data_IF_552695636832
#
_entry.id   IF_552695636832
#
_cell.length_a   1.000
_cell.length_b   1.000
_cell.length_c   1.000
_cell.angle_alpha   90.00
_cell.angle_beta   90.00
_cell.angle_gamma   90.00
#
_symmetry.space_group_name_H-M   'P 1'
#
loop_
_entity.id
_entity.type
_entity.pdbx_description
1 polymer ?
#
# COMPACT_ATOMS: atom_id res chain seq x y z
N UNK A 1 -33.34 -3.84 18.74
CA UNK A 1 -33.36 -4.05 17.38
C UNK A 1 -32.46 -4.63 16.84
N UNK A 2 -32.96 -5.71 16.30
CA UNK A 2 -31.07 -6.16 15.34
C UNK A 2 -31.63 -6.41 13.68
N UNK A 3 -30.99 -4.90 13.25
CA UNK A 3 -31.14 -5.69 12.01
C UNK A 3 -30.03 -6.09 10.97
N UNK A 4 -30.29 -6.74 10.49
CA UNK A 4 -29.01 -7.59 9.59
C UNK A 4 -29.39 -6.96 7.94
N UNK A 5 -28.16 -5.92 7.72
CA UNK A 5 -28.59 -5.37 6.09
C UNK A 5 -27.63 -6.65 5.40
N UNK A 6 -28.47 -7.46 4.13
CA UNK A 6 -27.75 -7.82 3.05
C UNK A 6 -27.51 -7.39 1.93
N UNK A 7 -26.32 -6.76 1.37
CA UNK A 7 -25.95 -6.59 0.72
C UNK A 7 -25.65 -7.42 -0.50
N UNK A 8 -25.99 -7.17 -1.67
CA UNK A 8 -25.60 -8.05 -2.91
C UNK A 8 -24.44 -7.12 -3.59
N UNK A 9 -23.31 -7.53 -4.10
CA UNK A 9 -22.37 -6.62 -4.48
C UNK A 9 -20.83 -7.04 -4.90
N UNK A 10 -20.41 -6.05 -5.90
CA UNK A 10 -18.75 -6.64 -6.18
C UNK A 10 -18.19 -5.77 -5.45
N UNK A 11 -17.02 -6.12 -4.84
CA UNK A 11 -15.77 -5.21 -4.49
C UNK A 11 -14.58 -4.80 -5.47
N UNK A 12 -14.76 -3.67 -5.73
CA UNK A 12 -13.81 -3.20 -6.95
C UNK A 12 -12.74 -2.93 -5.96
N UNK A 13 -11.14 -3.70 -6.14
CA UNK A 13 -10.41 -3.37 -5.49
C UNK A 13 -9.35 -3.17 -6.17
N UNK A 14 -8.35 -1.94 -6.67
CA UNK A 14 -7.66 -1.43 -7.39
C UNK A 14 -6.45 -0.63 -6.92
N UNK A 15 -5.07 -1.33 -7.75
CA UNK A 15 -3.95 -0.81 -7.61
C UNK A 15 -3.36 0.49 -8.92
N UNK A 16 -3.42 1.70 -8.53
CA UNK A 16 -2.72 2.76 -9.80
C UNK A 16 -1.30 3.29 -9.10
N UNK A 17 -0.78 3.55 -10.34
CA UNK A 17 0.63 4.71 -10.21
C UNK A 17 -0.21 6.39 -10.39
N UNK A 18 0.44 6.47 -9.35
CA UNK A 18 0.20 7.91 -9.04
C UNK A 18 1.50 9.20 -9.51
N UNK A 19 0.95 10.31 -10.20
CA UNK A 19 2.31 11.40 -9.60
C UNK A 19 2.22 11.75 -8.78
N UNK A 20 3.34 13.03 -8.32
CA UNK A 20 4.04 13.32 -7.34
C UNK A 20 2.73 13.77 -5.91
N UNK A 21 2.63 13.11 -4.59
CA UNK A 21 1.86 13.19 -3.62
C UNK A 21 0.64 12.75 -3.55
N UNK A 22 0.17 11.52 -4.90
CA UNK A 22 -1.05 11.11 -4.88
C UNK A 22 -2.31 11.57 -5.37
N UNK A 23 -1.51 12.75 -6.36
CA UNK A 23 -2.67 13.81 -6.52
C UNK A 23 -3.43 13.54 -8.03
N UNK A 24 -2.54 13.07 -9.17
CA UNK A 24 -3.29 12.45 -10.40
C UNK A 24 -2.65 11.26 -10.87
N UNK A 25 -3.27 10.88 -11.30
CA UNK A 25 -2.98 9.43 -12.51
C UNK A 25 -1.66 9.66 -13.34
N UNK A 26 -0.61 9.01 -13.14
CA UNK A 26 0.89 9.12 -13.85
C UNK A 26 0.39 8.42 -15.18
N UNK A 27 0.96 8.86 -16.12
CA UNK A 27 0.63 8.55 -17.39
C UNK A 27 1.83 7.35 -17.89
N UNK A 28 3.43 7.85 -17.61
CA UNK A 28 4.04 7.06 -17.42
C UNK A 28 4.68 6.02 -16.49
N UNK A 29 4.83 4.40 -17.30
CA UNK A 29 5.09 3.55 -16.35
C UNK A 29 6.94 3.31 -16.00
N UNK A 30 7.51 4.95 -16.60
CA UNK A 30 8.98 4.78 -16.56
C UNK A 30 9.52 5.50 -15.23
N UNK A 31 10.36 5.05 -14.35
CA UNK A 31 10.63 5.27 -13.38
C UNK A 31 12.47 5.40 -13.54
N UNK A 32 13.07 6.46 -13.01
CA UNK A 32 14.39 6.59 -12.64
C UNK A 32 14.84 5.86 -11.36
N UNK A 33 16.08 4.96 -11.05
CA UNK A 33 16.51 5.03 -9.99
C UNK A 33 16.20 5.73 -8.51
N UNK A 34 16.23 5.72 -7.95
CA UNK A 34 15.73 6.35 -6.57
C UNK A 34 14.65 7.36 -6.68
N UNK A 35 14.10 7.00 -7.85
CA UNK A 35 12.72 8.36 -8.05
C UNK A 35 11.58 7.03 -7.08
N UNK A 36 10.57 8.12 -6.27
CA UNK A 36 9.26 8.06 -5.33
C UNK A 36 8.28 8.04 -6.26
N UNK A 37 8.06 6.50 -6.02
CA UNK A 37 6.60 5.44 -7.10
C UNK A 37 5.52 5.69 -6.00
N UNK A 38 4.74 6.72 -6.01
CA UNK A 38 3.67 6.68 -5.66
C UNK A 38 2.51 5.62 -6.45
N UNK A 39 1.48 5.00 -5.20
CA UNK A 39 0.49 3.85 -5.44
C UNK A 39 -0.56 4.42 -4.93
N UNK A 40 -1.50 4.26 -5.72
CA UNK A 40 -3.05 4.87 -4.47
C UNK A 40 -3.81 2.91 -4.50
N UNK A 41 -3.83 2.16 -3.83
CA UNK A 41 -4.60 1.37 -3.54
C UNK A 41 -5.90 2.35 -3.29
N UNK A 42 -7.25 1.57 -3.75
CA UNK A 42 -8.25 2.19 -3.74
C UNK A 42 -9.59 0.68 -3.84
N UNK A 43 -10.67 0.98 -2.96
CA UNK A 43 -11.89 -0.08 -3.21
C UNK A 43 -13.17 0.80 -3.37
N UNK A 44 -13.72 0.33 -4.11
CA UNK A 44 -15.21 0.98 -4.60
C UNK A 44 -16.46 -0.21 -4.48
N UNK A 45 -16.99 0.10 -3.94
CA UNK A 45 -18.25 -0.60 -3.18
C UNK A 45 -19.19 0.12 -3.27
N UNK A 46 -20.54 0.91 -3.88
CA UNK A 46 -21.34 1.39 -4.08
C UNK A 46 -22.43 0.78 -3.48
N UNK A 47 -22.36 -0.67 -3.58
CA UNK A 47 -23.40 -1.57 -2.59
C UNK A 47 -22.91 -1.99 -1.29
N UNK A 48 -22.07 -1.20 -0.10
CA UNK A 48 -21.28 -1.77 0.79
C UNK A 48 -21.73 -0.50 1.75
N UNK A 49 -21.37 -1.08 3.10
CA UNK A 49 -21.43 -0.19 3.82
C UNK A 49 -19.99 0.93 3.93
N UNK A 50 -19.77 1.70 4.48
CA UNK A 50 -17.91 2.03 4.05
C UNK A 50 -17.01 1.28 4.56
N UNK A 51 -16.53 1.13 4.14
CA UNK A 51 -15.26 -0.36 4.26
C UNK A 51 -14.32 1.22 4.54
N UNK A 52 -13.15 0.47 5.13
CA UNK A 52 -11.72 0.81 5.26
C UNK A 52 -10.79 0.00 4.86
N UNK A 53 -9.72 0.45 3.74
CA UNK A 53 -8.91 -0.22 3.04
C UNK A 53 -7.49 -0.48 3.93
N UNK A 54 -7.27 -1.66 3.83
CA UNK A 54 -5.95 -1.86 4.09
C UNK A 54 -5.13 -2.70 2.87
N UNK A 55 -3.63 -2.52 3.28
CA UNK A 55 -2.70 -3.44 2.40
C UNK A 55 -1.75 -4.17 3.34
N UNK A 56 -2.15 -5.63 3.13
CA UNK A 56 -1.43 -6.46 3.83
C UNK A 56 -0.21 -6.47 3.52
N UNK A 57 0.51 -7.09 2.39
CA UNK A 57 1.26 -7.21 2.17
C UNK A 57 1.48 -6.60 0.15
N UNK A 58 2.61 -6.24 0.09
CA UNK A 58 2.84 -6.08 -1.77
C UNK A 58 4.45 -6.30 -1.52
N UNK A 59 4.50 -6.79 -2.91
CA UNK A 59 5.79 -7.53 -3.80
C UNK A 59 6.25 -7.28 -4.77
N UNK A 60 7.21 -6.82 -5.19
CA UNK A 60 7.44 -6.53 -6.23
C UNK A 60 8.18 -7.62 -7.14
N UNK A 61 8.33 -7.66 -8.46
CA UNK A 61 8.93 -9.02 -9.15
C UNK A 61 9.23 -8.90 -10.72
N UNK A 62 10.22 -9.68 -11.33
CA UNK A 62 10.51 -9.76 -12.75
C UNK A 62 9.64 -10.07 -13.62
N UNK A 63 8.58 -10.69 -12.92
CA UNK A 63 7.68 -11.67 -13.79
C UNK A 63 6.06 -10.67 -12.99
N UNK A 64 5.40 -11.14 -13.74
CA UNK A 64 3.62 -10.60 -13.23
C UNK A 64 3.31 -11.47 -12.23
N UNK A 65 3.92 -12.77 -12.02
CA UNK A 65 3.75 -14.00 -11.01
C UNK A 65 4.10 -13.28 -10.06
N UNK A 66 3.26 -12.92 -8.61
CA UNK A 66 3.35 -12.44 -7.46
C UNK A 66 4.65 -13.41 -6.61
N UNK A 67 4.91 -14.80 -6.78
CA UNK A 67 5.67 -16.05 -6.29
C UNK A 67 6.86 -16.01 -6.92
N UNK A 68 6.83 -15.82 -8.48
CA UNK A 68 7.96 -15.62 -8.84
C UNK A 68 9.45 -14.75 -7.95
N UNK A 69 10.66 -15.33 -8.13
CA UNK A 69 11.62 -15.02 -8.14
C UNK A 69 13.01 -14.29 -8.90
N UNK A 70 13.38 -12.99 -8.89
CA UNK A 70 13.51 -12.58 -7.36
C UNK A 70 12.66 -11.79 -7.05
N UNK A 71 11.93 -11.93 -5.59
CA UNK A 71 10.71 -10.84 -5.08
C UNK A 71 11.05 -9.97 -4.04
N UNK A 72 10.80 -8.90 -4.15
CA UNK A 72 10.72 -8.12 -2.91
C UNK A 72 9.64 -7.63 -2.18
N UNK A 73 9.37 -8.12 -1.19
CA UNK A 73 8.23 -7.54 -0.39
C UNK A 73 8.85 -6.54 1.00
N UNK A 74 8.21 -5.48 0.33
CA UNK A 74 8.35 -4.04 0.41
C UNK A 74 7.12 -3.28 1.46
N UNK A 75 5.86 -4.20 1.33
CA UNK A 75 4.80 -3.85 2.42
C UNK A 75 4.72 -5.12 3.43
N UNK A 76 5.04 -5.29 4.45
CA UNK A 76 5.04 -6.92 5.22
C UNK A 76 3.89 -6.59 6.75
N UNK A 77 4.02 -7.50 7.28
CA UNK A 77 3.31 -8.32 8.62
C UNK A 77 2.18 -7.59 8.61
N UNK A 78 1.60 -7.20 7.65
CA UNK A 78 0.00 -7.15 7.82
C UNK A 78 -0.02 -5.22 7.80
N UNK A 79 0.68 -4.42 7.05
CA UNK A 79 0.35 -3.19 6.39
C UNK A 79 1.93 -2.08 6.84
N UNK A 80 3.06 -3.09 7.20
CA UNK A 80 3.96 -2.22 7.84
C UNK A 80 5.02 -2.37 6.42
N UNK A 81 4.95 -0.97 6.11
CA UNK A 81 6.19 -0.63 5.09
C UNK A 81 7.36 -0.76 5.31
N UNK A 82 8.16 -1.87 5.00
CA UNK A 82 9.36 -2.61 5.60
C UNK A 82 10.66 -1.71 5.09
N UNK A 83 10.22 -1.44 3.46
CA UNK A 83 11.34 -0.62 2.62
C UNK A 83 11.79 0.61 3.22
N UNK A 84 10.48 1.71 4.08
CA UNK A 84 11.32 2.83 4.91
C UNK A 84 11.92 2.50 5.92
N UNK A 85 12.77 1.52 6.25
CA UNK A 85 13.83 1.13 7.28
C UNK A 85 15.11 1.25 6.42
N UNK A 86 15.19 0.72 5.08
CA UNK A 86 16.32 0.58 4.48
C UNK A 86 16.97 2.53 4.48
N UNK A 87 18.07 2.10 4.77
CA UNK A 87 19.01 3.69 4.42
C UNK A 87 18.53 4.50 3.73
N UNK A 88 18.78 5.43 3.03
CA UNK A 88 18.16 6.63 2.39
C UNK A 88 16.89 6.64 1.86
N UNK A 89 15.72 5.10 1.83
CA UNK A 89 14.05 5.05 1.66
C UNK A 89 13.56 6.44 2.06
N UNK A 90 13.16 6.87 1.28
CA UNK A 90 12.00 7.90 0.84
C UNK A 90 10.76 7.47 1.67
N UNK A 91 10.44 6.00 1.34
CA UNK A 91 9.45 5.65 1.48
C UNK A 91 8.22 5.91 2.17
N UNK A 92 6.98 5.96 2.34
CA UNK A 92 6.24 5.80 3.41
C UNK A 92 4.73 6.09 3.00
N UNK A 93 3.83 5.99 4.09
CA UNK A 93 2.40 6.28 4.07
C UNK A 93 1.79 7.60 3.53
N UNK A 94 1.02 8.14 2.89
CA UNK A 94 0.38 9.68 3.20
C UNK A 94 -0.62 9.77 3.79
N UNK A 95 -0.71 11.04 4.39
CA UNK A 95 -2.35 11.08 5.17
C UNK A 95 -3.52 10.86 4.28
N UNK A 96 -4.26 10.01 4.86
CA UNK A 96 -5.52 9.74 4.42
C UNK A 96 -6.90 10.61 4.57
N UNK A 97 -7.21 10.77 3.02
CA UNK A 97 -8.16 11.42 3.11
C UNK A 97 -9.41 10.81 3.05
N UNK A 98 -9.56 9.74 2.61
CA UNK A 98 -10.81 9.06 2.55
C UNK A 98 -10.39 7.49 3.24
N UNK A 99 -11.31 7.15 3.61
CA UNK A 99 -11.37 5.72 4.53
C UNK A 99 -11.10 4.47 3.46
N UNK A 100 -11.70 4.66 2.19
CA UNK A 100 -11.60 3.07 0.86
C UNK A 100 -10.34 3.58 0.52
N UNK A 101 -9.28 4.72 0.56
CA UNK A 101 -8.25 4.98 -0.35
C UNK A 101 -6.90 4.94 0.67
N UNK A 102 -5.75 4.59 0.15
CA UNK A 102 -4.46 4.30 0.68
C UNK A 102 -3.53 4.68 -0.34
N UNK A 103 -2.42 5.89 -0.13
CA UNK A 103 -1.15 5.91 -0.68
C UNK A 103 -0.35 5.81 0.07
N UNK A 104 0.85 5.22 -0.47
CA UNK A 104 2.15 5.25 -0.31
C UNK A 104 2.73 4.72 -1.28
N UNK A 105 4.48 5.75 -1.07
CA UNK A 105 5.30 5.72 -1.75
C UNK A 105 6.60 4.58 -1.98
N UNK A 106 7.09 3.90 -2.86
CA UNK A 106 8.18 3.01 -2.63
C UNK A 106 9.26 4.01 -3.48
N UNK A 107 10.61 3.57 -2.82
CA UNK A 107 11.71 3.98 -3.89
C UNK A 107 12.00 2.76 -4.93
N UNK A 108 11.88 3.85 -6.34
CA UNK A 108 12.09 2.70 -7.42
C UNK A 108 13.89 1.87 -7.14
N UNK A 109 13.66 0.63 -7.46
CA UNK A 109 15.09 0.03 -7.35
C UNK A 109 15.03 -0.78 -8.63
N UNK A 110 16.55 -1.28 -8.61
CA UNK A 110 16.40 -2.75 -9.99
C UNK A 110 16.93 -3.80 -9.03
N UNK A 111 16.72 -4.95 -9.30
CA UNK A 111 17.00 -6.12 -8.58
C UNK A 111 18.51 -6.49 -8.61
N UNK A 112 19.02 -6.29 -10.16
CA UNK A 112 20.88 -6.04 -10.54
C UNK A 112 20.18 -4.81 -11.68
N UNK A 113 21.53 -4.61 -11.67
CA UNK A 113 22.20 -3.22 -12.95
C UNK A 113 21.68 -3.97 -14.27
N UNK A 114 21.36 -5.09 -14.85
CA UNK A 114 21.67 -5.90 -15.68
C UNK A 114 20.20 -6.20 -16.21
N UNK A 115 19.41 -6.48 -15.28
CA UNK A 115 17.94 -6.06 -15.39
C UNK A 115 17.22 -4.79 -15.70
N UNK A 116 17.11 -5.19 -17.75
CA UNK A 116 16.13 -4.23 -18.61
C UNK A 116 15.15 -4.24 -18.49
N UNK A 117 14.36 -4.72 -17.87
CA UNK A 117 12.80 -5.61 -17.63
C UNK A 117 11.86 -4.83 -16.85
N UNK A 118 10.50 -4.40 -17.18
CA UNK A 118 9.60 -3.97 -16.34
C UNK A 118 9.86 -4.75 -14.98
N UNK A 119 9.30 -4.24 -13.96
CA UNK A 119 9.06 -4.50 -12.65
C UNK A 119 7.55 -4.53 -12.59
N UNK A 120 7.13 -5.82 -11.92
CA UNK A 120 5.60 -5.92 -11.52
C UNK A 120 5.39 -5.66 -10.36
N UNK A 121 4.43 -4.94 -9.54
CA UNK A 121 4.27 -4.52 -8.60
C UNK A 121 2.74 -5.38 -8.10
N UNK A 122 2.65 -6.78 -6.66
CA UNK A 122 1.73 -7.02 -6.28
C UNK A 122 1.08 -6.95 -5.34
N UNK A 123 -0.02 -6.57 -4.94
CA UNK A 123 -0.30 -5.95 -3.35
C UNK A 123 -1.34 -6.58 -2.80
N UNK A 124 -1.95 -7.49 -1.80
CA UNK A 124 -3.03 -7.70 -1.38
C UNK A 124 -3.73 -6.74 -0.68
N UNK A 125 -4.80 -6.64 -0.99
CA UNK A 125 -5.51 -5.43 -0.61
C UNK A 125 -6.98 -6.33 0.17
N UNK A 126 -7.10 -5.50 1.45
CA UNK A 126 -7.94 -5.90 2.63
C UNK A 126 -9.11 -4.94 2.41
N UNK A 127 -10.58 -5.60 2.58
CA UNK A 127 -11.52 -4.38 3.02
C UNK A 127 -12.34 -4.53 4.29
N UNK A 128 -12.49 -3.88 5.44
CA UNK A 128 -13.53 -4.13 6.57
C UNK A 128 -14.24 -3.11 6.74
N UNK A 129 -15.56 -3.32 7.50
CA UNK A 129 -16.08 -2.24 7.74
C UNK A 129 -15.64 -1.03 8.21
N UNK A 130 -15.82 0.31 8.34
CA UNK A 130 -15.84 1.31 9.08
C UNK A 130 -15.87 0.94 10.47
N UNK A 131 -15.16 1.16 11.47
CA UNK A 131 -15.81 1.19 13.17
C UNK A 131 -15.67 -0.09 13.36
N UNK A 132 -15.39 -1.52 12.59
CA UNK A 132 -15.03 -2.35 12.97
C UNK A 132 -13.30 -3.16 13.40
N UNK A 133 -12.55 -2.07 13.14
CA UNK A 133 -10.92 -2.38 12.89
C UNK A 133 -10.48 -2.54 14.78
N UNK A 134 -10.95 -3.63 15.23
CA UNK A 134 -10.14 -4.12 16.27
C UNK A 134 -9.19 -4.89 16.47
N UNK A 135 -8.20 -5.41 15.27
CA UNK A 135 -7.01 -6.42 15.01
C UNK A 135 -5.87 -5.57 14.83
N UNK A 136 -5.05 -6.32 15.19
CA UNK A 136 -3.77 -5.88 15.39
C UNK A 136 -3.11 -5.90 13.45
N UNK A 137 -4.33 -6.75 13.17
CA UNK A 137 -4.21 -6.89 11.22
C UNK A 137 -4.18 -4.97 10.94
N UNK A 138 -4.96 -4.57 11.27
CA UNK A 138 -5.78 -3.36 10.80
C UNK A 138 -4.78 -1.95 10.66
N UNK A 139 -3.27 -2.28 10.31
CA UNK A 139 -2.44 -1.25 10.37
C UNK A 139 -1.93 -0.87 8.84
N UNK A 140 -1.39 0.51 9.33
CA UNK A 140 -0.71 1.01 8.04
C UNK A 140 0.65 1.13 8.82
N UNK A 141 1.68 1.22 8.70
CA UNK A 141 3.14 1.63 9.55
C UNK A 141 3.94 1.66 8.62
N UNK A 142 4.69 2.49 8.74
CA UNK A 142 5.96 3.01 8.06
C UNK A 142 7.33 3.32 9.32
N UNK A 143 8.53 3.48 9.23
CA UNK A 143 9.26 3.59 9.95
C UNK A 143 9.52 5.21 9.52
N UNK A 144 9.51 6.22 10.67
CA UNK A 144 9.98 7.64 10.92
C UNK A 144 10.72 7.59 11.02
N UNK A 145 12.32 7.66 10.22
CA UNK A 145 13.67 8.29 10.42
C UNK A 145 13.52 9.21 11.19
N UNK A 146 13.45 10.47 11.13
CA UNK A 146 13.38 11.79 12.47
C UNK A 146 13.11 11.68 13.78
N UNK A 147 12.19 10.75 13.50
CA UNK A 147 12.16 10.44 15.27
C UNK A 147 12.40 8.90 15.58
N UNK A 148 12.97 7.95 15.02
CA UNK A 148 13.57 6.58 14.80
C UNK A 148 12.45 5.63 15.55
N UNK A 149 10.86 6.05 14.84
CA UNK A 149 10.13 5.16 15.61
C UNK A 149 9.33 4.47 14.03
N UNK A 150 8.11 3.51 15.13
CA UNK A 150 7.18 3.30 13.78
C UNK A 150 5.95 4.23 14.09
N UNK A 151 5.63 4.24 13.42
CA UNK A 151 4.77 5.44 12.68
C UNK A 151 3.28 4.76 12.17
N UNK A 152 2.42 4.84 12.80
CA UNK A 152 1.13 4.26 12.00
C UNK A 152 0.50 5.35 11.24
N UNK A 153 -0.42 4.91 10.09
CA UNK A 153 -0.87 6.51 8.96
C UNK A 153 -2.05 7.14 10.51
N UNK A 154 -2.28 6.90 11.54
CA UNK A 154 -2.66 7.78 12.21
C UNK A 154 -2.30 8.62 13.66
N UNK A 155 -0.52 8.47 13.12
CA UNK A 155 0.32 9.29 13.87
C UNK A 155 0.40 9.03 15.28
N UNK A 156 0.09 7.81 15.46
CA UNK A 156 0.34 6.73 16.84
C UNK A 156 1.18 5.92 16.70
N UNK A 157 1.88 5.64 17.59
CA UNK A 157 2.84 4.39 17.79
C UNK A 157 1.87 3.12 17.08
N UNK A 158 2.68 1.96 16.59
CA UNK A 158 2.31 1.25 15.71
C UNK A 158 3.13 -0.18 16.40
N UNK A 159 2.32 -1.26 16.65
CA UNK A 159 3.50 -2.62 16.62
C UNK A 159 3.36 -2.87 15.68
N UNK A 160 4.77 -4.10 15.06
CA UNK A 160 5.33 -4.36 13.93
C UNK A 160 4.89 -6.24 14.22
#
# INVERSE_FOLDING_TARGET
>A
MTSTVSNFGLLHFSLRTMAGGCTSLRSSSVYQQGEAVFLEARVEAPLHPPLTLYVDYCVATLQPDSLSLPGYKFITKHGCLMDSVLPGSSSKFLPREQVNRLCFSVEAFHFNQQTRGPMFISCHLRAVLKGSSHSHLDKACFFHRPTFSWQCHRGRLCSV
#
